data_IF_415324276862
#
_entry.id   IF_415324276862
#
_cell.length_a   1.000
_cell.length_b   1.000
_cell.length_c   1.000
_cell.angle_alpha   90.00
_cell.angle_beta   90.00
_cell.angle_gamma   90.00
#
_symmetry.space_group_name_H-M   'P 1'
#
loop_
_entity.id
_entity.type
_entity.pdbx_description
1 polymer ?
#
# COMPACT_ATOMS: atom_id res chain seq x y z
N UNK A 1 27.80 0.11 23.72
CA UNK A 1 26.31 0.01 23.09
C UNK A 1 25.24 0.99 23.71
N UNK A 2 24.87 2.03 22.54
CA UNK A 2 24.26 3.27 23.03
C UNK A 2 22.37 2.89 22.75
N UNK A 3 21.91 2.54 23.71
CA UNK A 3 20.56 2.69 23.57
C UNK A 3 19.28 3.11 23.55
N UNK A 4 18.93 3.80 22.75
CA UNK A 4 18.02 4.54 22.90
C UNK A 4 16.99 4.47 23.90
N UNK A 5 16.06 5.68 25.02
CA UNK A 5 15.19 5.64 25.81
C UNK A 5 14.12 6.38 25.75
N UNK A 6 12.91 5.90 24.95
CA UNK A 6 11.90 6.76 25.13
C UNK A 6 11.64 7.40 26.43
N UNK A 7 11.74 8.83 26.22
CA UNK A 7 11.74 9.75 27.22
C UNK A 7 10.05 10.12 27.68
N UNK A 8 9.58 10.16 26.78
CA UNK A 8 7.63 10.42 26.93
C UNK A 8 7.26 10.28 26.15
N UNK A 9 6.14 9.66 26.59
CA UNK A 9 4.60 9.32 25.67
C UNK A 9 3.75 10.00 26.08
N UNK A 10 2.87 10.99 25.64
CA UNK A 10 1.75 11.57 26.08
C UNK A 10 0.58 10.59 25.31
N UNK A 11 -0.68 10.54 25.60
CA UNK A 11 -1.45 10.60 24.98
C UNK A 11 -2.41 11.40 25.52
N UNK A 12 -2.84 12.34 24.03
CA UNK A 12 -3.35 13.31 24.24
C UNK A 12 -5.55 12.84 24.18
N UNK A 13 -6.22 12.82 25.26
CA UNK A 13 -7.68 12.45 25.06
C UNK A 13 -8.21 13.73 25.05
N UNK A 14 -7.91 14.05 23.74
CA UNK A 14 -8.93 15.56 23.65
C UNK A 14 -10.62 15.19 23.79
N UNK A 15 -11.12 16.00 24.20
CA UNK A 15 -12.51 16.26 24.89
C UNK A 15 -13.36 15.80 23.60
N UNK A 16 -14.75 14.98 24.44
CA UNK A 16 -15.60 14.57 23.30
C UNK A 16 -16.47 16.29 23.08
N UNK A 17 -15.94 16.78 21.94
CA UNK A 17 -16.69 18.37 21.23
C UNK A 17 -17.66 17.38 20.57
N UNK A 18 -19.00 17.75 20.79
CA UNK A 18 -19.99 17.31 19.87
C UNK A 18 -20.22 18.17 18.29
N UNK A 19 -19.09 17.52 17.65
CA UNK A 19 -19.50 17.93 16.41
C UNK A 19 -20.79 17.64 15.55
N UNK A 20 -21.94 18.27 15.62
CA UNK A 20 -23.01 17.98 14.44
C UNK A 20 -22.68 17.49 13.35
N UNK A 21 -23.29 16.60 12.88
CA UNK A 21 -23.49 16.50 11.41
C UNK A 21 -23.44 17.17 10.27
N UNK A 22 -22.19 17.36 9.74
CA UNK A 22 -22.01 17.77 8.54
C UNK A 22 -21.17 16.23 7.93
N UNK A 23 -22.08 15.90 6.86
CA UNK A 23 -21.55 15.06 5.79
C UNK A 23 -20.24 15.55 5.39
N UNK A 24 -19.31 14.43 5.10
CA UNK A 24 -17.73 15.05 5.22
C UNK A 24 -17.78 15.40 4.05
N UNK A 25 -17.56 16.82 4.13
CA UNK A 25 -16.96 17.27 2.50
C UNK A 25 -15.78 16.16 1.83
N UNK A 26 -15.44 16.37 0.92
CA UNK A 26 -14.53 15.06 0.35
C UNK A 26 -13.30 15.80 0.90
N UNK A 27 -13.00 15.02 2.13
CA UNK A 27 -11.47 15.68 2.58
C UNK A 27 -10.31 14.65 2.49
N UNK A 28 -9.31 14.74 2.09
CA UNK A 28 -8.31 13.38 1.57
C UNK A 28 -7.91 13.17 2.64
N UNK A 29 -7.95 11.56 2.07
CA UNK A 29 -6.89 10.73 3.15
C UNK A 29 -5.41 11.64 3.70
N UNK A 30 -4.93 12.39 3.02
CA UNK A 30 -3.71 12.84 3.64
C UNK A 30 -4.33 13.55 5.11
N UNK A 31 -5.11 14.66 4.92
CA UNK A 31 -5.48 15.08 6.11
C UNK A 31 -6.23 14.49 7.45
N UNK A 32 -7.24 13.53 7.07
CA UNK A 32 -8.05 12.69 7.96
C UNK A 32 -7.37 11.37 8.15
N UNK A 33 -5.73 10.83 7.92
CA UNK A 33 -5.52 9.83 8.34
C UNK A 33 -4.66 9.84 9.54
N UNK A 34 -3.87 9.20 9.87
CA UNK A 34 -2.96 8.76 10.96
C UNK A 34 -1.80 8.19 9.44
N UNK A 35 -1.08 8.69 9.34
CA UNK A 35 0.02 8.19 8.52
C UNK A 35 1.92 7.32 8.91
N UNK A 36 2.15 6.42 8.42
CA UNK A 36 3.77 6.13 9.07
C UNK A 36 4.18 5.77 7.41
N UNK A 37 5.45 6.12 7.75
CA UNK A 37 6.47 7.25 8.85
C UNK A 37 5.91 8.21 9.18
N UNK A 38 5.25 9.19 7.96
CA UNK A 38 4.89 10.57 7.99
C UNK A 38 3.88 10.48 7.26
N UNK A 39 3.31 11.56 7.23
CA UNK A 39 2.15 12.04 6.45
C UNK A 39 2.79 12.14 4.51
N UNK A 40 2.52 11.39 3.57
CA UNK A 40 3.10 11.99 2.13
C UNK A 40 3.36 13.13 1.97
N UNK A 41 4.12 13.68 0.65
CA UNK A 41 4.35 14.85 0.58
C UNK A 41 3.27 15.35 -0.50
N UNK A 42 3.24 16.34 -0.46
CA UNK A 42 2.00 17.15 -1.30
C UNK A 42 2.46 16.98 -2.86
N UNK A 43 3.39 16.89 -3.58
CA UNK A 43 3.92 16.42 -4.39
C UNK A 43 3.38 15.09 -5.58
N UNK A 44 2.97 14.54 -4.31
CA UNK A 44 2.60 13.22 -4.35
C UNK A 44 1.12 13.22 -4.64
N UNK A 45 0.82 12.30 -5.80
CA UNK A 45 -0.18 12.53 -5.92
C UNK A 45 -1.06 10.79 -5.17
N UNK A 46 -2.10 11.17 -4.00
CA UNK A 46 -3.06 10.69 -3.81
C UNK A 46 -4.24 9.70 -4.21
N UNK A 47 -4.53 9.10 -4.77
CA UNK A 47 -5.45 9.06 -5.22
C UNK A 47 -6.65 8.08 -4.30
N UNK A 48 -7.32 9.22 -3.79
CA UNK A 48 -8.12 8.35 -2.48
C UNK A 48 -9.49 7.63 -2.69
N UNK A 49 -10.03 7.72 -3.59
CA UNK A 49 -10.94 6.95 -4.33
C UNK A 49 -10.64 5.68 -4.69
N UNK A 50 -9.53 5.16 -5.08
CA UNK A 50 -8.56 4.03 -5.31
C UNK A 50 -8.58 3.24 -3.72
N UNK A 51 -8.62 4.06 -3.48
CA UNK A 51 -8.40 3.00 -1.52
C UNK A 51 -9.70 2.22 -1.48
N UNK A 52 -8.99 1.02 -1.04
CA UNK A 52 -9.96 -0.10 -1.16
C UNK A 52 -10.72 -0.85 0.06
N UNK A 53 -9.97 0.15 1.26
CA UNK A 53 -10.37 -0.19 2.43
C UNK A 53 -11.44 1.11 2.95
N UNK A 54 -11.97 1.44 4.36
CA UNK A 54 -12.60 1.80 4.71
C UNK A 54 -11.99 3.17 5.24
N UNK A 55 -12.51 4.07 4.89
CA UNK A 55 -11.79 5.57 5.24
C UNK A 55 -11.77 5.50 6.81
N UNK A 56 -10.93 5.86 7.05
CA UNK A 56 -10.03 6.03 8.93
C UNK A 56 -11.03 6.04 9.28
N UNK A 57 -11.74 5.85 10.73
CA UNK A 57 -12.56 6.56 11.33
C UNK A 57 -11.26 7.34 12.07
N UNK A 58 -11.96 8.31 12.77
CA UNK A 58 -10.62 8.85 14.09
C UNK A 58 -10.49 8.31 15.29
N UNK A 59 -11.27 7.76 15.30
CA UNK A 59 -11.70 6.72 17.16
C UNK A 59 -10.67 5.79 17.26
N UNK A 60 -9.75 5.16 16.05
CA UNK A 60 -8.88 3.70 16.35
C UNK A 60 -7.83 4.23 15.42
N UNK A 61 -6.82 3.78 16.04
CA UNK A 61 -5.25 3.42 15.90
C UNK A 61 -5.11 2.94 14.75
N UNK A 62 -5.18 3.23 13.44
CA UNK A 62 -5.12 2.68 12.46
C UNK A 62 -4.43 3.37 11.07
N UNK A 63 -2.94 3.12 11.67
CA UNK A 63 -2.04 4.35 10.39
C UNK A 63 -1.99 3.81 9.29
N UNK A 64 -2.05 4.43 8.14
CA UNK A 64 -2.19 3.94 6.46
C UNK A 64 -0.56 4.09 6.39
N UNK A 65 0.37 2.57 6.20
CA UNK A 65 1.60 2.51 5.46
C UNK A 65 1.96 3.04 4.17
N UNK A 66 2.97 3.68 4.01
CA UNK A 66 2.79 4.18 2.25
C UNK A 66 4.40 3.12 2.03
N UNK A 67 5.05 3.13 0.94
CA UNK A 67 6.37 3.26 0.32
C UNK A 67 6.24 3.75 -1.11
N UNK A 68 7.08 4.03 -1.48
CA UNK A 68 8.33 5.14 -2.75
C UNK A 68 8.46 4.65 -3.61
N UNK A 69 8.31 3.29 -4.47
CA UNK A 69 9.18 2.57 -5.02
C UNK A 69 9.80 3.16 -6.38
N UNK A 70 9.20 4.03 -6.85
CA UNK A 70 9.69 4.99 -7.62
C UNK A 70 10.61 6.03 -7.68
N UNK A 71 11.26 6.30 -6.28
CA UNK A 71 11.71 7.48 -6.18
C UNK A 71 11.13 8.47 -6.25
N UNK A 72 12.13 9.87 -5.78
CA UNK A 72 11.52 11.46 -6.13
C UNK A 72 11.70 11.50 -7.65
N UNK A 73 10.25 11.44 -8.13
CA UNK A 73 9.92 12.19 -9.76
C UNK A 73 10.17 11.10 -10.50
N UNK A 74 10.07 9.62 -9.75
CA UNK A 74 10.31 8.44 -10.75
C UNK A 74 11.95 8.11 -10.88
N UNK A 75 12.74 8.97 -10.69
CA UNK A 75 14.57 8.31 -10.33
C UNK A 75 14.84 6.67 -10.54
N UNK A 76 13.92 6.40 -9.47
CA UNK A 76 14.27 4.79 -9.35
C UNK A 76 13.33 4.00 -10.35
N UNK A 77 12.23 4.32 -10.96
CA UNK A 77 12.18 3.60 -11.87
C UNK A 77 12.71 2.58 -12.79
N UNK A 78 14.11 3.51 -13.54
CA UNK A 78 14.78 2.94 -14.31
C UNK A 78 15.76 1.44 -13.79
N UNK A 79 15.68 1.38 -12.42
CA UNK A 79 16.07 0.67 -11.66
C UNK A 79 15.22 -0.39 -11.42
N UNK A 80 14.07 -0.63 -11.50
CA UNK A 80 12.85 -1.56 -11.02
C UNK A 80 13.31 -2.96 -11.93
N UNK A 81 13.55 -4.01 -11.25
CA UNK A 81 14.25 -5.31 -11.97
C UNK A 81 12.43 -5.95 -11.65
N UNK A 82 11.85 -5.86 -10.87
CA UNK A 82 10.77 -6.77 -10.30
C UNK A 82 10.22 -6.23 -8.98
N UNK A 83 8.94 -7.16 -8.63
CA UNK A 83 8.27 -7.22 -7.54
C UNK A 83 8.12 -8.41 -6.93
N UNK A 84 8.54 -8.82 -5.35
CA UNK A 84 8.58 -9.91 -4.93
C UNK A 84 7.19 -9.74 -4.27
N UNK A 85 5.98 -10.99 -4.51
CA UNK A 85 4.55 -10.91 -3.84
C UNK A 85 4.87 -12.11 -3.20
N UNK A 86 4.32 -11.89 -1.50
CA UNK A 86 4.16 -12.86 -1.18
C UNK A 86 2.41 -12.92 -0.42
N UNK A 87 2.11 -13.81 -0.71
CA UNK A 87 0.63 -14.59 -0.20
C UNK A 87 1.18 -15.39 0.97
N UNK A 88 0.15 -15.03 2.37
CA UNK A 88 -0.20 -16.22 3.17
C UNK A 88 -1.91 -16.54 3.36
N UNK A 89 -2.29 -15.93 4.07
CA UNK A 89 -3.97 -16.16 4.10
C UNK A 89 -4.51 -15.18 3.13
N UNK A 90 -3.62 -14.29 3.43
CA UNK A 90 -3.93 -12.82 1.94
C UNK A 90 -2.91 -12.37 2.05
N UNK A 91 -2.56 -10.96 0.97
CA UNK A 91 -1.44 -10.54 0.56
C UNK A 91 -0.98 -9.83 2.07
N UNK A 92 -0.05 -10.61 1.36
CA UNK A 92 0.95 -10.18 2.82
C UNK A 92 1.93 -9.47 2.69
N UNK A 93 3.16 -9.27 1.74
CA UNK A 93 4.25 -8.33 1.26
C UNK A 93 4.11 -8.22 -0.33
N UNK A 94 4.72 -6.92 -0.26
CA UNK A 94 5.42 -6.96 -1.72
C UNK A 94 6.99 -6.02 -1.51
N UNK A 95 7.83 -6.51 -2.25
CA UNK A 95 9.16 -5.96 -2.21
C UNK A 95 9.60 -5.81 -3.33
N UNK A 96 10.05 -4.16 -3.41
CA UNK A 96 11.00 -3.83 -4.74
C UNK A 96 11.96 -4.22 -4.81
N UNK A 97 12.37 -5.03 -5.88
CA UNK A 97 14.25 -5.48 -6.43
C UNK A 97 14.39 -4.65 -7.37
N UNK A 98 15.86 -4.15 -7.13
CA UNK A 98 16.08 -3.38 -8.08
C UNK A 98 17.38 -3.66 -8.77
N UNK A 99 18.33 -2.73 -9.66
CA UNK A 99 19.36 -3.78 -10.09
C UNK A 99 20.74 -2.81 -9.54
N UNK A 100 20.52 -2.18 -8.70
CA UNK A 100 21.88 -1.49 -7.99
C UNK A 100 21.43 -1.02 -6.67
N UNK A 101 22.48 -1.06 -5.41
CA UNK A 101 22.11 -0.30 -4.48
C UNK A 101 21.30 1.46 -4.82
N UNK A 102 20.46 1.64 -4.34
CA UNK A 102 20.23 2.61 -4.62
C UNK A 102 20.45 3.42 -3.36
N UNK A 103 21.35 4.96 -3.65
CA UNK A 103 21.77 5.61 -2.57
C UNK A 103 20.90 6.29 -1.75
N UNK A 104 19.34 6.86 -2.35
CA UNK A 104 18.60 7.89 -1.59
C UNK A 104 17.84 6.84 -0.47
N UNK A 105 18.15 5.52 -0.16
CA UNK A 105 17.33 4.55 0.39
C UNK A 105 17.59 4.34 1.83
N UNK A 106 19.06 4.88 2.22
CA UNK A 106 19.73 4.84 3.50
C UNK A 106 19.54 3.44 3.85
N UNK A 107 20.12 2.09 3.39
CA UNK A 107 21.06 0.85 3.26
C UNK A 107 19.72 0.13 3.34
N UNK A 108 18.83 0.36 2.45
CA UNK A 108 17.08 -0.03 2.38
C UNK A 108 17.62 -0.88 0.50
N UNK A 109 18.22 -1.86 0.20
CA UNK A 109 18.52 -2.78 -0.79
C UNK A 109 17.10 -2.95 -1.52
N UNK A 110 15.92 -3.01 -0.74
CA UNK A 110 14.58 -2.35 -1.38
C UNK A 110 13.56 -2.24 -1.03
N UNK A 111 12.79 -1.84 -1.46
CA UNK A 111 11.19 -0.85 -1.12
C UNK A 111 10.26 -1.64 -0.88
N UNK A 112 10.09 -1.92 0.45
CA UNK A 112 9.19 -2.81 1.64
C UNK A 112 7.29 -2.66 2.33
N UNK A 113 6.55 -3.13 1.62
CA UNK A 113 5.46 -3.09 1.89
C UNK A 113 4.27 -4.18 2.46
N UNK A 114 4.00 -3.50 3.99
CA UNK A 114 3.87 -5.07 4.29
C UNK A 114 4.79 -6.06 5.31
N UNK A 115 4.79 -7.27 5.50
CA UNK A 115 5.59 -8.29 6.29
C UNK A 115 6.69 -8.83 5.69
N UNK A 116 7.84 -7.57 5.33
CA UNK A 116 9.19 -8.25 4.93
C UNK A 116 10.11 -8.32 5.43
N UNK A 117 10.78 -9.42 5.58
CA UNK A 117 12.18 -10.00 6.25
C UNK A 117 12.08 -11.59 4.89
N UNK A 118 13.33 -11.56 5.68
CA UNK A 118 13.96 -13.08 5.10
C UNK A 118 13.08 -14.27 4.98
N UNK A 119 12.71 -14.60 6.41
CA UNK A 119 12.20 -15.65 6.40
C UNK A 119 10.23 -15.32 5.95
N UNK A 120 9.65 -14.18 6.22
CA UNK A 120 9.04 -14.02 5.70
C UNK A 120 8.50 -13.93 4.12
N UNK A 121 9.57 -13.57 3.00
CA UNK A 121 9.68 -13.63 1.96
C UNK A 121 9.81 -15.14 0.92
N UNK A 122 10.34 -16.06 1.97
CA UNK A 122 10.45 -17.46 1.53
C UNK A 122 9.54 -17.54 0.70
N UNK A 123 9.31 -18.29 -0.61
CA UNK A 123 8.54 -18.76 -1.37
C UNK A 123 7.91 -17.36 -1.61
N UNK A 124 7.82 -16.44 -2.16
CA UNK A 124 7.29 -15.23 -2.77
C UNK A 124 7.46 -15.72 -4.28
N UNK A 125 6.42 -15.11 -4.94
CA UNK A 125 6.34 -15.03 -6.46
C UNK A 125 7.05 -13.65 -6.84
N UNK A 126 8.17 -13.69 -7.70
CA UNK A 126 8.43 -12.54 -8.68
C UNK A 126 7.94 -12.38 -9.65
N UNK A 127 7.57 -11.06 -10.05
CA UNK A 127 6.93 -10.72 -10.99
C UNK A 127 8.09 -9.46 -12.12
N UNK A 128 8.65 -10.21 -12.51
CA UNK A 128 10.08 -9.32 -12.92
C UNK A 128 9.65 -8.32 -13.86
N UNK A 129 10.28 -6.66 -13.98
CA UNK A 129 10.00 -5.46 -14.47
C UNK A 129 11.29 -5.12 -15.46
N UNK A 130 10.79 -4.73 -16.97
CA UNK A 130 12.46 -4.30 -16.94
C UNK A 130 12.32 -2.85 -17.18
N UNK A 131 12.97 -2.00 -15.97
CA UNK A 131 12.92 -0.69 -15.65
C UNK A 131 13.97 -0.06 -16.20
N UNK A 132 14.84 -0.88 -16.75
CA UNK A 132 16.19 -0.08 -17.48
C UNK A 132 15.25 0.09 -19.09
N UNK A 133 14.73 -0.99 -19.96
CA UNK A 133 13.81 -0.16 -20.73
C UNK A 133 12.67 0.69 -20.91
N UNK A 134 12.33 0.63 -19.43
CA UNK A 134 11.31 1.87 -19.62
C UNK A 134 10.01 1.13 -19.23
N UNK A 135 9.88 -0.18 -18.80
CA UNK A 135 8.82 -0.73 -18.07
C UNK A 135 8.25 -0.33 -16.69
N UNK A 136 6.84 -0.01 -16.61
CA UNK A 136 6.39 0.14 -15.47
C UNK A 136 5.10 -0.36 -15.36
N UNK A 137 4.72 -0.23 -14.10
CA UNK A 137 3.43 -0.89 -13.92
C UNK A 137 2.59 0.62 -13.82
N UNK A 138 1.40 -0.14 -14.75
CA UNK A 138 0.69 0.35 -15.44
C UNK A 138 -1.02 0.56 -14.88
N UNK A 139 -1.07 -0.72 -14.33
CA UNK A 139 -2.35 -0.80 -13.93
C UNK A 139 -2.21 -1.85 -12.58
N UNK A 140 -3.35 -1.68 -11.54
CA UNK A 140 -3.23 -2.57 -10.72
C UNK A 140 -4.53 -3.11 -9.71
N UNK A 141 -5.03 -4.21 -9.94
CA UNK A 141 -6.59 -4.84 -9.15
C UNK A 141 -6.31 -5.71 -8.45
N UNK A 142 -7.13 -5.55 -7.61
CA UNK A 142 -7.27 -6.86 -5.96
C UNK A 142 -8.49 -7.26 -6.14
N UNK A 143 -7.84 -9.01 -5.93
CA UNK A 143 -9.40 -9.87 -5.15
C UNK A 143 -9.77 -9.60 -3.98
N UNK A 144 -10.81 -9.14 -4.06
CA UNK A 144 -11.42 -9.31 -2.08
C UNK A 144 -12.21 -10.25 -2.34
N UNK A 145 -12.10 -10.78 -0.93
CA UNK A 145 -13.14 -11.93 -0.14
C UNK A 145 -13.57 -11.23 0.76
N UNK A 146 -14.76 -11.10 0.50
CA UNK A 146 -15.62 -10.21 1.21
C UNK A 146 -16.79 -11.50 2.13
N UNK A 147 -16.72 -11.03 3.51
CA UNK A 147 -17.31 -11.59 4.34
C UNK A 147 -18.66 -11.01 5.12
N UNK A 148 -19.51 -10.84 4.87
CA UNK A 148 -21.16 -10.52 5.10
C UNK A 148 -21.14 -11.00 6.68
N UNK A 149 -20.34 -11.62 7.64
CA UNK A 149 -20.82 -12.03 8.66
C UNK A 149 -20.65 -10.75 10.14
N UNK A 150 -21.53 -10.71 10.43
CA UNK A 150 -21.69 -9.46 11.46
C UNK A 150 -20.40 -9.18 12.78
N UNK A 151 -19.99 -10.89 12.78
CA UNK A 151 -18.95 -11.22 14.08
C UNK A 151 -17.53 -10.75 13.73
N UNK A 152 -17.23 -10.60 12.10
CA UNK A 152 -16.31 -9.71 12.01
C UNK A 152 -15.66 -8.07 12.37
N UNK A 153 -14.42 -8.04 12.40
CA UNK A 153 -14.10 -6.37 13.03
C UNK A 153 -14.36 -5.70 11.64
N UNK A 154 -14.88 -4.77 11.47
CA UNK A 154 -15.40 -3.85 10.56
C UNK A 154 -14.73 -3.49 9.78
N UNK A 155 -13.13 -3.44 9.97
CA UNK A 155 -12.25 -3.04 9.25
C UNK A 155 -11.92 -4.16 8.05
N UNK A 156 -12.50 -5.55 8.04
CA UNK A 156 -12.52 -6.50 7.31
C UNK A 156 -13.58 -6.59 6.22
N UNK A 157 -14.60 -5.87 6.84
CA UNK A 157 -16.11 -6.03 5.74
C UNK A 157 -15.67 -5.57 4.73
N UNK A 158 -14.83 -4.84 4.17
CA UNK A 158 -14.43 -4.42 2.89
C UNK A 158 -14.16 -5.58 1.97
N UNK A 159 -13.50 -6.46 2.57
CA UNK A 159 -12.59 -7.80 1.78
C UNK A 159 -11.36 -7.75 2.41
N UNK A 160 -11.10 -9.34 1.94
CA UNK A 160 -9.34 -9.70 2.31
C UNK A 160 -8.93 -9.92 0.96
N UNK A 161 -7.83 -8.98 0.72
CA UNK A 161 -7.20 -9.20 -0.46
C UNK A 161 -6.49 -10.80 -0.48
N UNK A 162 -7.38 -11.22 -1.72
CA UNK A 162 -6.69 -12.50 -1.54
C UNK A 162 -5.89 -13.05 -3.05
N UNK A 163 -6.21 -12.10 -4.29
CA UNK A 163 -5.00 -12.07 -5.77
C UNK A 163 -5.37 -10.66 -5.72
N UNK A 164 -3.90 -10.61 -6.49
CA UNK A 164 -3.62 -9.52 -7.11
C UNK A 164 -3.14 -9.40 -8.62
N UNK A 165 -4.15 -8.60 -9.50
CA UNK A 165 -3.35 -8.98 -10.92
C UNK A 165 -2.73 -6.96 -10.79
N UNK A 166 -1.67 -7.00 -11.64
CA UNK A 166 -0.67 -6.40 -12.61
C UNK A 166 -0.37 -6.15 -13.88
N UNK A 167 -0.50 -4.86 -14.35
CA UNK A 167 -0.21 -5.22 -15.39
C UNK A 167 1.17 -3.87 -15.69
N UNK A 168 1.66 -4.01 -17.28
CA UNK A 168 2.82 -2.89 -17.14
C UNK A 168 2.32 -2.22 -18.30
N UNK A 169 2.99 -0.99 -18.84
CA UNK A 169 2.68 -0.41 -20.14
C UNK A 169 3.33 -1.20 -21.32
N UNK A 170 3.82 -2.13 -21.13
CA UNK A 170 4.40 -3.11 -22.21
C UNK A 170 3.26 -4.45 -22.41
N UNK A 171 2.10 -4.34 -22.08
CA UNK A 171 0.90 -5.32 -21.92
C UNK A 171 1.11 -6.97 -21.50
N UNK A 172 2.26 -6.16 -20.24
CA UNK A 172 2.74 -8.07 -19.39
C UNK A 172 1.91 -7.70 -18.32
N UNK A 173 1.26 -9.02 -18.07
CA UNK A 173 0.25 -9.17 -16.86
C UNK A 173 0.80 -10.10 -16.04
N UNK A 174 0.49 -9.96 -14.52
CA UNK A 174 0.56 -11.28 -13.61
C UNK A 174 -0.92 -11.18 -12.98
N UNK A 175 -1.02 -12.18 -12.56
CA UNK A 175 -2.36 -12.90 -11.17
C UNK A 175 -1.45 -13.93 -10.46
N UNK A 176 -1.64 -13.41 -9.22
CA UNK A 176 -1.20 -13.79 -7.83
C UNK A 176 -2.03 -13.92 -7.04
N UNK A 177 -1.78 -14.79 -6.05
CA UNK A 177 -2.80 -15.40 -5.00
C UNK A 177 -3.91 -16.20 -5.82
N UNK A 178 -4.91 -16.40 -4.39
CA UNK A 178 -6.20 -17.68 -4.32
C UNK A 178 -6.98 -17.03 -5.69
N UNK A 179 -6.85 -16.93 -6.92
CA UNK A 179 -8.54 -16.69 -7.16
C UNK A 179 -9.58 -17.57 -7.43
N UNK A 180 -10.63 -17.34 -6.73
CA UNK A 180 -11.44 -17.94 -6.96
C UNK A 180 -13.20 -17.44 -7.10
N UNK A 181 -14.01 -17.90 -7.43
CA UNK A 181 -15.23 -17.80 -7.64
C UNK A 181 -16.05 -16.85 -6.56
N UNK A 182 -16.98 -15.78 -6.74
CA UNK A 182 -17.52 -15.61 -5.60
C UNK A 182 -16.52 -13.93 -4.93
N UNK A 183 -14.93 -13.93 -5.43
CA UNK A 183 -14.03 -13.00 -5.01
C UNK A 183 -14.43 -12.21 -5.93
N UNK A 184 -14.70 -10.66 -5.41
CA UNK A 184 -15.15 -9.51 -6.02
C UNK A 184 -13.57 -8.35 -6.76
N UNK A 185 -13.66 -8.65 -7.37
CA UNK A 185 -12.03 -7.59 -8.28
C UNK A 185 -12.84 -6.22 -8.04
N UNK A 186 -11.97 -5.21 -7.74
CA UNK A 186 -11.89 -4.36 -7.61
C UNK A 186 -10.18 -3.29 -8.62
N UNK A 187 -10.55 -2.52 -9.71
CA UNK A 187 -9.46 -1.79 -9.69
C UNK A 187 -8.86 -0.87 -8.36
N UNK A 188 -7.19 -0.95 -8.79
CA UNK A 188 -7.05 0.49 -7.98
C UNK A 188 -6.46 1.70 -8.59
N UNK A 189 -7.90 2.81 -8.95
CA UNK A 189 -7.04 3.59 -10.40
C UNK A 189 -6.13 4.47 -9.82
N UNK A 190 -5.89 4.51 -10.74
CA UNK A 190 -4.44 5.78 -10.83
C UNK A 190 -4.84 6.43 -11.62
N UNK A 191 -4.23 7.68 -10.95
CA UNK A 191 -4.90 9.05 -11.39
C UNK A 191 -4.24 9.65 -13.37
N UNK A 192 -4.61 10.40 -14.00
CA UNK A 192 -4.84 9.98 -15.35
C UNK A 192 -3.66 11.16 -15.28
N UNK A 193 -3.02 10.71 -16.36
CA UNK A 193 -1.85 11.79 -16.80
C UNK A 193 -0.36 11.33 -15.73
N UNK A 194 -0.41 10.10 -14.74
CA UNK A 194 0.36 9.85 -13.91
C UNK A 194 0.99 8.80 -14.12
N UNK A 195 2.25 8.34 -13.40
CA UNK A 195 2.75 7.13 -12.90
C UNK A 195 2.91 6.47 -11.60
N UNK A 196 2.59 5.34 -11.44
CA UNK A 196 2.62 4.72 -10.14
C UNK A 196 4.00 4.71 -9.70
N UNK A 197 4.30 5.29 -8.78
CA UNK A 197 5.86 5.16 -7.98
C UNK A 197 5.69 4.81 -6.83
N UNK A 198 4.24 4.58 -5.98
CA UNK A 198 4.26 4.01 -4.87
C UNK A 198 2.98 3.39 -4.31
N UNK A 199 3.18 3.39 -2.95
CA UNK A 199 1.85 1.95 -2.59
C UNK A 199 1.56 2.91 -1.55
N UNK A 200 -0.02 2.67 -0.65
CA UNK A 200 -0.07 3.21 0.45
C UNK A 200 -1.10 1.95 0.97
N UNK A 201 -1.54 1.52 1.92
CA UNK A 201 -2.73 0.78 2.78
C UNK A 201 -2.03 0.75 4.19
N UNK A 202 -2.85 -0.26 5.04
CA UNK A 202 -3.21 -0.54 6.35
C UNK A 202 -2.47 -2.04 6.31
N UNK A 203 -1.90 -2.42 7.04
CA UNK A 203 -1.85 -4.23 7.57
C UNK A 203 -1.76 -4.47 8.75
N UNK A 204 -2.88 -5.48 8.84
CA UNK A 204 -3.58 -6.13 10.23
C UNK A 204 -2.84 -7.18 10.38
N UNK A 205 -1.96 -7.47 11.60
CA UNK A 205 -1.70 -8.44 12.07
C UNK A 205 -2.38 -9.94 12.56
N UNK A 206 -1.91 -10.74 11.45
CA UNK A 206 -2.75 -12.33 11.72
C UNK A 206 -3.35 -12.13 10.39
N UNK A 207 -3.42 -10.82 9.61
CA UNK A 207 -4.36 -10.96 8.51
C UNK A 207 -3.17 -10.42 6.89
N UNK A 208 -2.51 -9.80 7.34
CA UNK A 208 -1.77 -9.16 6.15
C UNK A 208 -2.25 -7.59 5.65
N UNK A 209 -1.91 -7.19 4.49
CA UNK A 209 -2.62 -6.09 3.75
C UNK A 209 -4.45 -6.10 3.71
N UNK A 210 -4.68 -5.24 4.41
CA UNK A 210 -6.31 -5.77 4.13
C UNK A 210 -6.56 -4.59 3.36
N UNK A 211 -6.14 -3.31 2.91
CA UNK A 211 -6.51 -2.76 1.91
C UNK A 211 -4.95 -2.05 0.99
N UNK A 212 -5.23 -1.48 -0.26
CA UNK A 212 -3.99 -0.85 -1.07
C UNK A 212 -4.61 0.50 -1.53
N UNK A 213 -3.90 1.42 -2.08
CA UNK A 213 -3.74 2.25 -2.78
C UNK A 213 -2.97 2.67 -3.30
N UNK A 214 -2.62 3.57 -4.93
CA UNK A 214 -1.68 3.68 -5.25
C UNK A 214 -1.29 5.68 -4.67
N UNK A 215 -0.35 5.49 -4.97
CA UNK A 215 0.60 6.92 -5.20
C UNK A 215 1.32 6.87 -6.29
N UNK A 216 1.15 8.05 -7.07
CA UNK A 216 1.42 8.28 -8.33
C UNK A 216 2.08 9.80 -8.51
N UNK A 217 3.01 10.11 -9.86
CA UNK A 217 4.10 10.96 -9.79
C UNK A 217 3.45 11.80 -11.24
N UNK A 218 3.60 13.19 -11.55
CA UNK A 218 4.03 13.49 -13.07
C UNK A 218 5.38 13.50 -13.40
N UNK A 219 5.70 12.69 -14.45
CA UNK A 219 6.91 12.51 -15.12
C UNK A 219 7.38 13.30 -15.51
#
# INVERSE_FOLDING_TARGET
MLGYKITALSINCDQTDNIENSEPENLSLRHIATWYPEVPPEDLVLNDSSFTGLRPVSTTYQPISWIKFGGQRGKNLPHVKGVMIKFGVSLSALQFVYDCDIPDTGNATSEKFGRCGPSEMDGASLFSIDGAAGERIASISVGLAVYENPGYPDYLRHGIIQYLTMSTNFDRTTCLGKKKDGYRMRNVDVASGTTITGFYGHFSLGVGLINLGVISEYL
#
